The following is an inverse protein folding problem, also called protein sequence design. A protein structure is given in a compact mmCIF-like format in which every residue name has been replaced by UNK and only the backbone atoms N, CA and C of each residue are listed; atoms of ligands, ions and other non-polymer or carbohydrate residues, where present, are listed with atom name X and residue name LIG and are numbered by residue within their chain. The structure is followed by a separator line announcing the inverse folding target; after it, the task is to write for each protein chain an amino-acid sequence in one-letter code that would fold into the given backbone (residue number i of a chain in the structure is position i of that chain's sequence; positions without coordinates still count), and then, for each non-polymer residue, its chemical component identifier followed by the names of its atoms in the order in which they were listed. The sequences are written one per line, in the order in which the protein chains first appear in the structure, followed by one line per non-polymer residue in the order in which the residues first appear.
data_IF_409293760548
#
_entry.id   IF_409293760548
#
_cell.length_a   1.000
_cell.length_b   1.000
_cell.length_c   1.000
_cell.angle_alpha   90.00
_cell.angle_beta   90.00
_cell.angle_gamma   90.00
#
_symmetry.space_group_name_H-M   'P 1'
#
loop_
_entity.id
_entity.type
_entity.pdbx_description
1 polymer ?
#
# COMPACT_ATOMS: atom_id res chain seq x y z
N UNK A 1 -33.60 -14.24 -20.06
CA UNK A 1 -33.73 -13.27 -18.43
C UNK A 1 -32.44 -13.04 -18.09
N UNK A 2 -31.87 -12.08 -17.95
CA UNK A 2 -30.70 -11.72 -17.72
C UNK A 2 -30.58 -11.37 -16.16
N UNK A 3 -29.57 -11.58 -15.49
CA UNK A 3 -30.41 -11.74 -14.05
C UNK A 3 -28.63 -10.58 -13.95
N UNK A 4 -28.66 -8.97 -13.92
CA UNK A 4 -27.85 -8.16 -13.37
C UNK A 4 -27.25 -8.15 -11.93
N UNK A 5 -25.96 -9.00 -11.68
CA UNK A 5 -25.77 -8.45 -10.45
C UNK A 5 -25.34 -7.07 -10.31
N UNK A 6 -26.11 -6.62 -8.90
CA UNK A 6 -26.00 -5.02 -8.53
C UNK A 6 -24.76 -4.93 -7.55
N UNK A 7 -23.12 -4.66 -7.86
CA UNK A 7 -22.22 -4.62 -6.64
C UNK A 7 -22.40 -3.07 -6.56
N UNK A 8 -23.15 -2.79 -5.25
CA UNK A 8 -23.41 -1.72 -4.21
C UNK A 8 -21.75 -1.19 -4.54
N UNK A 9 -21.57 -0.07 -5.39
CA UNK A 9 -20.09 0.90 -5.19
C UNK A 9 -20.42 1.50 -3.57
N UNK A 10 -19.09 0.71 -3.37
CA UNK A 10 -18.28 1.78 -1.65
C UNK A 10 -18.07 2.76 -2.48
N UNK A 11 -18.73 4.52 -2.18
CA UNK A 11 -18.58 5.33 -2.05
C UNK A 11 -17.39 6.14 -1.44
N UNK A 12 -15.52 5.68 -2.39
CA UNK A 12 -14.40 6.16 -1.51
C UNK A 12 -14.85 7.76 -1.24
N UNK A 13 -14.21 7.75 -0.44
CA UNK A 13 -13.97 9.31 0.20
C UNK A 13 -13.19 10.14 -0.36
N UNK A 14 -14.02 10.33 -1.24
CA UNK A 14 -12.79 11.59 -2.56
C UNK A 14 -12.30 12.85 -1.36
N UNK A 15 -11.15 12.65 -0.99
CA UNK A 15 -10.72 13.89 -0.23
C UNK A 15 -11.36 15.15 -1.21
N UNK A 16 -11.94 16.28 -1.02
CA UNK A 16 -11.86 17.24 -1.79
C UNK A 16 -11.04 18.40 -2.01
N UNK A 17 -9.42 18.39 -1.85
CA UNK A 17 -8.55 18.82 -2.69
C UNK A 17 -8.65 18.71 -3.78
N UNK A 18 -8.98 17.90 -4.28
CA UNK A 18 -8.22 17.32 -5.95
C UNK A 18 -8.94 17.85 -7.07
N UNK A 19 -9.94 18.84 -7.02
CA UNK A 19 -10.70 19.56 -8.04
C UNK A 19 -10.23 21.12 -8.53
N UNK A 20 -9.26 20.69 -8.76
CA UNK A 20 -8.99 22.38 -9.74
C UNK A 20 -7.47 21.85 -10.39
N UNK A 21 -7.66 21.67 -11.37
CA UNK A 21 -6.69 20.97 -12.90
C UNK A 21 -6.21 21.89 -13.27
N UNK A 22 -6.52 23.21 -13.35
CA UNK A 22 -5.79 24.33 -14.33
C UNK A 22 -5.23 25.29 -13.86
N UNK A 23 -4.47 24.72 -12.68
CA UNK A 23 -3.17 25.60 -11.82
C UNK A 23 -2.01 24.60 -11.36
N UNK A 24 -2.00 23.53 -11.52
CA UNK A 24 -0.85 22.75 -11.26
C UNK A 24 0.53 22.65 -12.29
N UNK A 25 1.69 22.66 -12.59
CA UNK A 25 2.68 22.47 -12.90
C UNK A 25 2.45 21.01 -13.85
N UNK A 26 2.98 21.02 -15.29
CA UNK A 26 2.85 19.45 -15.44
C UNK A 26 3.26 18.29 -14.61
N UNK A 27 4.64 18.29 -13.89
CA UNK A 27 5.04 17.32 -12.76
C UNK A 27 3.45 17.48 -11.79
N UNK A 28 3.76 18.19 -11.11
CA UNK A 28 2.74 17.72 -9.88
C UNK A 28 1.08 17.39 -10.95
N UNK A 29 0.47 17.57 -12.15
CA UNK A 29 -0.33 16.93 -12.35
C UNK A 29 -0.05 16.01 -12.50
N UNK A 30 1.14 15.25 -13.41
CA UNK A 30 1.53 13.44 -12.92
C UNK A 30 1.73 13.19 -11.65
N UNK A 31 2.26 13.73 -11.05
CA UNK A 31 1.85 13.48 -9.54
C UNK A 31 0.50 13.08 -9.14
N UNK A 32 -0.33 13.77 -9.26
CA UNK A 32 -2.04 13.85 -8.50
C UNK A 32 -2.38 12.78 -9.36
N UNK A 33 -2.40 12.27 -10.52
CA UNK A 33 -3.06 11.59 -11.71
C UNK A 33 -2.31 9.96 -10.90
N UNK A 34 -0.84 10.23 -10.70
CA UNK A 34 -0.38 8.73 -10.28
C UNK A 34 -0.70 8.63 -8.79
N UNK A 35 -1.09 10.12 -7.95
CA UNK A 35 -1.57 9.67 -6.79
C UNK A 35 -2.81 8.65 -6.70
N UNK A 36 -3.47 9.74 -7.23
CA UNK A 36 -5.18 8.92 -7.72
C UNK A 36 -5.50 7.23 -7.95
N UNK A 37 -4.11 7.20 -8.48
CA UNK A 37 -4.34 5.60 -8.54
C UNK A 37 -4.06 4.32 -7.32
N UNK A 38 -3.06 5.49 -6.52
CA UNK A 38 -3.21 4.85 -5.17
C UNK A 38 -3.30 5.72 -4.38
N UNK A 39 -5.02 5.75 -4.21
CA UNK A 39 -5.34 6.77 -2.85
C UNK A 39 -4.80 6.77 -1.51
N UNK A 40 -4.31 4.95 -1.22
CA UNK A 40 -4.38 4.53 0.52
C UNK A 40 -2.94 4.34 0.22
N UNK A 41 -1.90 4.80 -0.45
CA UNK A 41 -0.59 4.31 -0.23
C UNK A 41 0.30 5.91 -0.12
N UNK A 42 1.41 5.56 0.89
CA UNK A 42 2.73 6.64 0.71
C UNK A 42 2.95 6.24 -0.68
N UNK A 43 2.73 7.48 -1.28
CA UNK A 43 3.62 7.92 -2.91
C UNK A 43 5.23 8.52 -2.64
N UNK A 44 5.98 7.51 -2.51
CA UNK A 44 7.44 7.86 -3.00
C UNK A 44 7.76 8.18 -4.08
N UNK A 45 7.97 9.34 -4.91
CA UNK A 45 7.75 9.79 -6.35
C UNK A 45 9.38 10.61 -6.65
N UNK A 46 10.14 9.51 -7.58
CA UNK A 46 11.31 10.08 -7.65
C UNK A 46 11.47 11.44 -8.37
N UNK A 47 12.36 12.05 -7.99
CA UNK A 47 12.74 13.55 -8.23
C UNK A 47 14.47 13.55 -8.06
N UNK A 48 14.92 13.40 -9.19
CA UNK A 48 16.65 13.07 -9.39
C UNK A 48 17.03 12.30 -8.26
N UNK A 49 17.94 12.70 -7.26
CA UNK A 49 18.65 12.25 -5.85
C UNK A 49 17.60 11.80 -4.58
N UNK A 50 16.15 12.53 -5.00
CA UNK A 50 15.46 12.13 -4.35
C UNK A 50 14.28 11.17 -4.16
N UNK A 51 13.29 10.91 -3.48
CA UNK A 51 12.28 10.49 -3.28
C UNK A 51 11.41 11.64 -2.12
N UNK A 52 10.45 11.82 -3.42
CA UNK A 52 9.63 13.46 -2.39
C UNK A 52 8.41 12.91 -2.58
N UNK A 53 7.23 13.04 -1.13
CA UNK A 53 6.57 13.00 -1.16
C UNK A 53 5.45 14.50 -0.83
N UNK A 54 4.57 14.63 -1.07
CA UNK A 54 3.85 15.95 -0.99
C UNK A 54 2.37 15.66 -0.05
N UNK A 55 1.90 16.99 0.07
CA UNK A 55 0.60 17.18 0.69
C UNK A 55 0.17 16.62 1.95
N UNK A 56 -0.74 15.77 1.81
CA UNK A 56 -0.81 14.60 3.12
C UNK A 56 -0.05 13.97 3.02
N UNK A 57 0.52 13.06 2.15
CA UNK A 57 1.76 12.13 2.54
C UNK A 57 2.92 12.55 3.38
N UNK A 58 3.45 13.95 2.49
CA UNK A 58 4.50 14.63 3.06
C UNK A 58 3.99 15.17 4.31
N UNK A 59 2.97 14.92 5.10
CA UNK A 59 2.67 15.91 6.47
C UNK A 59 2.79 14.49 7.58
N UNK A 60 2.17 13.35 7.06
CA UNK A 60 2.16 12.07 7.92
C UNK A 60 3.62 11.13 7.82
N UNK A 61 4.35 11.39 6.73
CA UNK A 61 5.57 10.90 6.88
C UNK A 61 6.77 11.84 7.13
N UNK A 62 6.87 13.02 7.21
CA UNK A 62 7.46 13.58 7.99
C UNK A 62 7.36 13.26 9.43
N UNK A 63 6.25 13.00 10.01
CA UNK A 63 6.09 13.00 11.46
C UNK A 63 6.68 11.56 11.74
N UNK A 64 6.09 10.40 11.36
CA UNK A 64 6.24 9.26 11.22
C UNK A 64 7.32 9.28 11.15
N UNK A 65 8.81 9.65 10.40
CA UNK A 65 10.23 9.36 10.37
C UNK A 65 10.73 10.84 10.72
N UNK A 66 10.08 11.36 11.48
CA UNK A 66 11.13 12.70 11.65
C UNK A 66 12.01 12.94 11.39
N UNK A 67 11.57 13.53 9.34
CA UNK A 67 12.52 14.12 8.65
C UNK A 67 11.72 15.52 8.45
N UNK A 68 12.25 16.42 8.06
CA UNK A 68 12.07 18.17 7.71
C UNK A 68 10.60 17.85 6.58
N UNK A 69 9.70 18.72 7.30
CA UNK A 69 8.44 19.27 6.18
C UNK A 69 8.81 20.63 5.76
N UNK A 70 8.82 20.31 4.57
CA UNK A 70 9.14 21.73 3.76
C UNK A 70 8.00 21.99 2.49
N UNK A 71 8.05 23.14 1.64
CA UNK A 71 7.03 23.52 1.06
C UNK A 71 7.82 23.17 -0.61
N UNK A 72 7.12 23.47 -1.52
CA UNK A 72 7.78 23.11 -2.91
C UNK A 72 6.67 24.22 -3.71
N UNK A 73 6.72 25.28 -4.22
CA UNK A 73 6.15 26.17 -4.91
C UNK A 73 5.04 26.65 -4.34
N UNK A 74 4.12 27.22 -5.36
CA UNK A 74 2.50 27.28 -4.92
C UNK A 74 1.40 26.42 -5.66
N UNK A 75 0.61 25.76 -5.71
CA UNK A 75 -0.40 25.61 -6.59
C UNK A 75 -1.80 26.06 -6.47
N UNK A 76 -2.41 26.50 -6.67
CA UNK A 76 -4.17 26.98 -6.62
C UNK A 76 -3.75 28.64 -6.07
N UNK A 77 -2.62 28.87 -5.23
CA UNK A 77 -2.65 29.82 -4.19
C UNK A 77 -1.78 29.36 -3.17
N UNK A 78 -1.77 28.29 -2.64
CA UNK A 78 -1.09 27.83 -1.37
C UNK A 78 0.11 26.86 -1.77
N UNK A 79 1.12 27.33 -0.69
CA UNK A 79 2.05 26.01 -0.54
C UNK A 79 1.95 24.83 -0.75
N UNK A 80 2.74 23.69 -1.41
CA UNK A 80 3.04 22.64 -1.40
C UNK A 80 3.49 21.67 -0.55
N UNK A 81 2.98 21.25 0.61
CA UNK A 81 3.42 20.93 1.21
C UNK A 81 4.54 19.61 0.75
N UNK A 82 5.89 19.49 1.04
CA UNK A 82 6.68 18.42 0.62
C UNK A 82 7.73 17.89 1.69
N UNK A 83 8.15 16.64 1.54
CA UNK A 83 9.23 16.12 2.65
C UNK A 83 10.08 14.99 1.62
N UNK A 84 11.06 14.66 1.81
CA UNK A 84 12.09 13.86 0.62
C UNK A 84 13.08 13.25 1.51
N UNK A 85 13.51 12.17 0.77
CA UNK A 85 14.06 11.42 1.18
C UNK A 85 15.24 11.00 0.17
N UNK A 86 16.88 11.06 0.81
CA UNK A 86 17.97 10.40 -0.47
C UNK A 86 17.87 9.17 -1.01
N UNK A 87 17.46 9.22 -2.31
CA UNK A 87 17.58 7.67 -2.86
C UNK A 87 18.21 6.76 -2.48
N UNK A 88 19.41 7.15 -2.22
CA UNK A 88 20.61 6.21 -1.54
C UNK A 88 19.89 5.72 -0.57
N UNK A 89 19.51 6.19 0.31
CA UNK A 89 19.36 6.36 1.76
C UNK A 89 17.50 5.69 1.93
N UNK A 90 16.96 5.03 1.06
CA UNK A 90 15.60 4.73 0.74
C UNK A 90 15.52 3.65 1.62
N UNK A 91 16.16 2.59 1.47
CA UNK A 91 15.79 1.15 2.00
C UNK A 91 15.65 1.60 3.72
N UNK A 92 16.26 2.54 4.20
CA UNK A 92 16.59 2.65 5.86
C UNK A 92 15.28 3.30 6.01
N UNK A 93 14.91 4.22 5.48
CA UNK A 93 13.58 5.19 5.58
C UNK A 93 12.11 4.11 5.36
N UNK A 94 12.20 2.99 4.44
CA UNK A 94 10.94 2.40 4.19
C UNK A 94 10.96 0.64 5.00
N UNK A 95 12.58 0.58 5.82
CA UNK A 95 12.21 -0.46 6.83
C UNK A 95 11.69 0.00 7.87
N UNK A 96 11.75 1.67 8.00
CA UNK A 96 10.74 2.40 9.17
C UNK A 96 9.72 2.52 9.06
N UNK A 97 9.30 3.12 7.84
CA UNK A 97 8.08 3.46 7.57
C UNK A 97 7.07 2.22 7.00
N UNK A 98 7.26 1.22 6.37
CA UNK A 98 6.54 -0.17 6.96
C UNK A 98 6.24 -0.82 7.98
N UNK A 99 6.56 -0.56 8.97
CA UNK A 99 5.84 -0.25 10.30
C UNK A 99 4.16 0.23 10.86
N UNK A 100 4.40 1.35 10.00
CA UNK A 100 3.42 1.71 10.02
C UNK A 100 1.75 1.25 9.57
N UNK A 101 1.97 0.15 8.31
CA UNK A 101 0.94 -0.52 8.02
C UNK A 101 0.64 -0.18 7.11
N UNK A 102 0.74 1.11 6.47
CA UNK A 102 0.24 2.14 5.14
C UNK A 102 1.26 1.28 4.43
N UNK A 103 0.79 0.83 2.97
CA UNK A 103 1.03 0.44 1.80
C UNK A 103 1.92 1.54 1.42
N UNK A 104 3.04 1.31 0.43
CA UNK A 104 4.30 2.36 -0.12
C UNK A 104 4.66 1.90 -1.40
N UNK A 105 4.26 2.81 -2.34
CA UNK A 105 4.38 2.78 -3.46
C UNK A 105 5.38 3.90 -4.22
N UNK A 106 6.53 3.05 -4.64
CA UNK A 106 7.48 3.51 -5.23
C UNK A 106 7.53 3.73 -6.87
N UNK A 107 7.88 5.27 -7.30
CA UNK A 107 6.96 5.29 -8.63
C UNK A 107 8.46 6.47 -8.58
N UNK A 108 9.14 5.33 -10.20
CA UNK A 108 10.49 5.98 -10.63
C UNK A 108 10.33 6.44 -12.21
N UNK A 109 11.61 7.33 -12.17
CA UNK A 109 11.46 7.40 -13.98
C UNK A 109 11.58 6.88 -14.86
N UNK A 110 11.03 7.04 -15.72
CA UNK A 110 10.57 5.99 -16.93
C UNK A 110 11.68 6.17 -17.97
N UNK A 111 11.73 7.38 -18.22
CA UNK A 111 12.56 8.21 -19.24
C UNK A 111 13.59 8.94 -19.04
N UNK A 112 14.40 8.48 -20.12
CA UNK A 112 15.34 9.80 -19.84
C UNK A 112 15.43 11.96 -20.19
N UNK A 113 15.57 12.71 -19.52
CA UNK A 113 15.20 13.90 -19.68
C UNK A 113 15.68 14.38 -21.13
N UNK A 114 14.43 14.55 -21.54
CA UNK A 114 14.56 15.22 -22.74
C UNK A 114 14.65 16.51 -23.33
N UNK A 115 14.26 17.37 -22.31
CA UNK A 115 13.89 18.85 -22.15
C UNK A 115 12.53 19.15 -22.83
N UNK A 116 11.93 18.42 -23.26
CA UNK A 116 10.86 18.71 -23.79
C UNK A 116 9.35 18.48 -22.60
N UNK A 117 9.17 18.47 -20.99
CA UNK A 117 8.04 18.37 -20.22
C UNK A 117 8.56 17.50 -19.44
N UNK A 118 7.87 17.03 -18.25
CA UNK A 118 8.65 16.35 -17.05
C UNK A 118 8.69 15.06 -18.14
N UNK A 119 9.92 14.55 -17.22
CA UNK A 119 10.08 13.05 -17.37
C UNK A 119 9.32 12.46 -16.79
N UNK A 120 8.50 10.79 -17.65
CA UNK A 120 7.82 9.65 -17.04
C UNK A 120 8.05 9.44 -16.28
N UNK A 121 7.01 9.00 -15.63
CA UNK A 121 7.01 8.15 -13.93
C UNK A 121 6.32 7.14 -13.96
N UNK A 122 6.17 6.25 -13.23
CA UNK A 122 5.38 4.82 -13.22
C UNK A 122 5.58 4.53 -11.81
N UNK A 123 4.45 3.70 -11.20
CA UNK A 123 4.56 3.00 -9.85
C UNK A 123 5.20 1.70 -10.28
N UNK A 124 6.40 1.19 -9.82
CA UNK A 124 7.58 0.44 -10.01
C UNK A 124 6.98 -0.87 -9.06
N UNK A 125 7.16 -0.46 -7.58
CA UNK A 125 7.00 -1.39 -6.83
C UNK A 125 6.47 -0.95 -5.45
N UNK A 126 5.43 -1.65 -5.14
CA UNK A 126 4.67 -1.60 -3.85
C UNK A 126 5.06 -2.38 -2.84
N UNK A 127 5.09 -1.63 -1.88
CA UNK A 127 5.52 -2.43 -0.60
C UNK A 127 4.65 -2.35 0.76
N UNK A 128 4.36 -3.60 1.31
CA UNK A 128 3.58 -3.56 2.16
C UNK A 128 4.07 -4.25 3.38
N UNK A 129 3.70 -4.55 4.72
CA UNK A 129 4.58 -5.48 5.55
C UNK A 129 4.87 -6.80 5.50
N UNK A 130 3.59 -7.15 4.60
CA UNK A 130 4.00 -8.83 4.28
C UNK A 130 4.42 -9.02 2.98
N UNK A 131 5.23 -7.91 1.86
CA UNK A 131 5.72 -8.69 1.16
C UNK A 131 7.10 -7.74 0.48
N UNK A 132 7.84 -7.33 2.36
CA UNK A 132 9.27 -7.54 2.10
C UNK A 132 9.97 -8.60 1.64
N UNK A 133 11.08 -8.16 0.87
CA UNK A 133 11.66 -9.48 0.15
C UNK A 133 13.16 -8.88 0.97
N UNK A 134 13.60 -7.94 1.26
CA UNK A 134 14.44 -7.30 1.32
C UNK A 134 15.06 -7.83 2.53
N UNK A 135 16.29 -8.36 3.12
CA UNK A 135 16.58 -8.54 4.25
C UNK A 135 17.02 -7.57 4.92
N UNK A 136 17.79 -6.72 4.76
CA UNK A 136 18.18 -5.28 5.17
C UNK A 136 16.52 -4.76 6.07
N UNK A 137 15.62 -4.88 4.93
CA UNK A 137 14.34 -4.44 6.19
C UNK A 137 13.37 -5.69 6.84
N UNK A 138 14.26 -6.50 6.80
CA UNK A 138 13.30 -7.80 8.01
C UNK A 138 13.94 -7.87 9.39
N UNK A 139 13.27 -7.82 10.22
CA UNK A 139 13.61 -8.05 11.53
C UNK A 139 14.45 -9.34 11.23
N UNK A 140 15.59 -9.71 11.63
CA UNK A 140 16.39 -10.58 11.82
C UNK A 140 15.95 -12.19 13.08
N UNK A 141 14.94 -11.58 13.43
CA UNK A 141 14.46 -12.84 14.40
C UNK A 141 12.57 -12.86 14.22
N UNK A 142 11.74 -12.55 12.89
CA UNK A 142 10.41 -13.02 12.63
C UNK A 142 10.48 -13.03 11.24
N UNK A 143 9.60 -14.53 11.43
CA UNK A 143 9.26 -14.97 10.10
C UNK A 143 8.31 -13.67 9.37
N UNK A 144 8.16 -13.36 7.68
CA UNK A 144 7.48 -12.86 7.50
C UNK A 144 6.29 -13.90 6.54
N UNK A 145 5.32 -13.48 7.16
CA UNK A 145 4.64 -14.43 6.47
C UNK A 145 3.01 -13.75 6.52
N UNK A 146 2.94 -13.86 4.69
CA UNK A 146 2.02 -13.44 4.04
C UNK A 146 0.56 -14.80 4.17
N UNK A 147 -0.39 -14.31 4.62
CA UNK A 147 -1.63 -14.99 4.73
C UNK A 147 -2.86 -14.54 3.46
N UNK A 148 -3.52 -15.88 3.53
CA UNK A 148 -4.55 -15.63 2.69
C UNK A 148 -6.23 -16.69 3.30
N UNK A 149 -7.19 -15.75 3.21
CA UNK A 149 -8.42 -16.69 3.44
C UNK A 149 -9.13 -16.67 3.00
N UNK A 150 -9.75 -17.75 2.50
CA UNK A 150 -11.21 -18.11 1.59
C UNK A 150 -11.61 -19.10 1.89
N UNK A 151 -13.77 -18.19 1.86
CA UNK A 151 -14.04 -19.03 2.58
C UNK A 151 -15.24 -19.77 1.45
N UNK A 152 -15.20 -20.93 1.37
CA UNK A 152 -15.78 -21.46 0.32
C UNK A 152 -17.18 -21.78 0.48
N UNK A 153 -18.51 -21.31 0.41
CA UNK A 153 -19.76 -21.35 0.39
C UNK A 153 -20.62 -22.34 0.06
N UNK A 154 -21.19 -23.82 0.07
CA UNK A 154 -22.19 -24.54 -0.19
C UNK A 154 -22.97 -24.73 0.98
N UNK A 155 -24.77 -25.33 -0.26
CA UNK A 155 -25.46 -25.11 0.73
C UNK A 155 -25.56 -25.98 1.54
N UNK A 156 -24.34 -26.99 1.90
CA UNK A 156 -24.41 -28.27 3.16
C UNK A 156 -23.51 -28.51 3.87
N UNK A 157 -22.00 -27.92 2.58
CA UNK A 157 -20.66 -27.88 3.30
C UNK A 157 -20.20 -26.78 2.95
N UNK A 158 -19.76 -25.90 3.91
CA UNK A 158 -18.75 -24.76 3.79
C UNK A 158 -17.22 -25.32 4.50
N UNK A 159 -16.07 -24.52 3.61
CA UNK A 159 -15.08 -24.97 4.00
C UNK A 159 -14.14 -23.72 4.04
N UNK A 160 -13.30 -23.33 5.30
CA UNK A 160 -12.66 -22.46 5.52
C UNK A 160 -11.10 -22.94 5.06
N UNK A 161 -10.33 -22.22 3.57
CA UNK A 161 -9.10 -22.19 3.25
C UNK A 161 -8.18 -21.50 3.83
N UNK A 162 -7.15 -21.88 4.25
CA UNK A 162 -6.05 -20.89 4.26
C UNK A 162 -4.96 -21.23 3.69
N UNK A 163 -4.15 -20.50 3.05
CA UNK A 163 -3.10 -20.61 2.65
C UNK A 163 -2.19 -19.58 3.43
N UNK A 164 -0.96 -19.93 3.50
CA UNK A 164 0.36 -18.89 3.87
C UNK A 164 1.59 -19.15 3.31
N UNK A 165 2.68 -18.15 2.98
CA UNK A 165 3.86 -18.34 2.70
C UNK A 165 4.92 -17.70 3.81
N UNK A 166 6.19 -18.19 3.93
CA UNK A 166 6.88 -17.12 4.61
C UNK A 166 7.90 -16.72 3.55
N UNK A 167 8.11 -15.40 3.86
CA UNK A 167 8.38 -14.87 2.43
C UNK A 167 10.21 -15.56 2.08
N UNK A 168 10.83 -15.25 3.41
CA UNK A 168 12.12 -15.26 3.66
C UNK A 168 12.86 -16.79 2.48
N UNK A 169 11.77 -17.89 3.10
CA UNK A 169 12.20 -19.17 2.97
C UNK A 169 11.55 -19.78 1.74
N UNK A 170 10.03 -19.06 1.33
CA UNK A 170 9.35 -19.03 0.29
C UNK A 170 8.74 -20.83 0.65
N UNK A 171 8.48 -21.34 1.60
CA UNK A 171 7.84 -22.23 2.15
C UNK A 171 6.12 -22.10 2.00
N UNK A 172 5.59 -22.86 1.05
CA UNK A 172 3.84 -22.46 1.15
C UNK A 172 4.11 -23.92 1.95
N UNK A 173 2.49 -23.12 3.06
CA UNK A 173 1.32 -24.06 3.43
C UNK A 173 -0.35 -23.56 3.40
N UNK A 174 -0.62 -24.68 3.41
CA UNK A 174 -2.37 -24.44 2.63
C UNK A 174 -2.49 -26.13 3.56
N UNK A 175 -3.87 -25.52 3.83
CA UNK A 175 -5.56 -26.28 4.79
C UNK A 175 -6.21 -26.19 4.47
N UNK A 176 -7.54 -26.99 4.59
CA UNK A 176 -9.03 -26.52 4.99
C UNK A 176 -9.48 -27.03 6.27
N UNK A 177 -10.17 -25.83 6.37
CA UNK A 177 -10.81 -26.70 7.63
C UNK A 177 -12.71 -26.30 7.46
N UNK A 178 -13.21 -27.80 8.01
CA UNK A 178 -14.36 -27.47 7.50
C UNK A 178 -15.25 -27.10 8.59
N UNK A 179 -16.11 -26.12 8.47
CA UNK A 179 -16.95 -25.00 9.02
C UNK A 179 -18.35 -26.31 9.33
N UNK A 180 -18.49 -26.44 10.59
CA UNK A 180 -19.87 -27.39 11.20
C UNK A 180 -21.03 -26.78 10.53
N UNK A 181 -21.31 -25.00 11.35
CA UNK A 181 -22.47 -24.32 11.12
C UNK A 181 -21.73 -22.94 10.09
N UNK A 182 -22.44 -22.90 9.14
CA UNK A 182 -22.08 -21.55 8.33
C UNK A 182 -23.24 -20.35 9.04
N UNK A 183 -24.11 -20.53 9.70
CA UNK A 183 -24.85 -19.35 10.10
C UNK A 183 -24.51 -19.06 11.27
N UNK A 184 -23.82 -19.78 12.15
CA UNK A 184 -22.82 -19.31 13.53
C UNK A 184 -21.86 -18.62 12.66
N UNK A 185 -21.78 -16.91 12.56
CA UNK A 185 -20.62 -16.01 12.30
C UNK A 185 -19.90 -16.02 13.54
N UNK A 186 -20.19 -15.88 14.53
CA UNK A 186 -19.26 -15.96 15.94
C UNK A 186 -18.16 -17.17 15.55
N UNK A 187 -18.26 -18.58 15.33
CA UNK A 187 -18.23 -19.50 15.52
C UNK A 187 -16.82 -19.83 14.48
N UNK A 188 -17.12 -19.48 13.15
CA UNK A 188 -16.35 -18.91 11.71
C UNK A 188 -15.21 -17.68 12.30
N UNK A 189 -15.83 -16.46 12.93
CA UNK A 189 -15.16 -15.33 13.55
C UNK A 189 -13.92 -15.98 14.44
N UNK A 190 -14.14 -16.85 15.04
CA UNK A 190 -13.16 -17.45 16.29
C UNK A 190 -12.59 -18.44 16.07
N UNK A 191 -13.24 -19.09 14.81
CA UNK A 191 -12.25 -20.02 13.93
C UNK A 191 -10.98 -19.64 13.21
N UNK A 192 -11.51 -18.28 12.35
CA UNK A 192 -10.45 -17.47 11.93
C UNK A 192 -9.05 -16.43 12.54
N UNK A 193 -9.64 -16.20 13.98
CA UNK A 193 -8.89 -15.61 14.82
C UNK A 193 -7.91 -16.11 15.57
N UNK A 194 -8.12 -17.78 15.66
CA UNK A 194 -7.47 -18.84 16.38
C UNK A 194 -6.57 -19.03 15.36
N UNK A 195 -6.84 -19.13 14.11
CA UNK A 195 -5.25 -19.65 12.84
C UNK A 195 -4.36 -18.40 12.80
N UNK A 196 -5.15 -17.03 12.69
CA UNK A 196 -4.47 -15.86 12.52
C UNK A 196 -3.72 -15.90 13.50
N UNK A 197 -4.03 -16.19 14.92
CA UNK A 197 -2.86 -15.78 16.30
C UNK A 197 -2.23 -17.18 16.27
N UNK A 198 -2.27 -18.10 15.61
CA UNK A 198 -1.58 -19.36 15.67
C UNK A 198 -0.82 -19.03 14.45
N UNK A 199 -0.72 -18.31 13.54
CA UNK A 199 0.03 -18.61 12.15
C UNK A 199 0.83 -17.01 12.77
N UNK A 200 0.14 -16.10 13.17
CA UNK A 200 0.65 -14.84 13.12
C UNK A 200 1.51 -13.94 12.10
N UNK A 201 0.62 -13.68 11.15
CA UNK A 201 1.15 -13.42 9.78
C UNK A 201 1.48 -11.77 9.89
N UNK A 202 2.37 -11.28 9.07
CA UNK A 202 2.73 -9.84 8.87
C UNK A 202 1.43 -9.19 8.25
N UNK A 203 0.51 -9.78 7.08
CA UNK A 203 -0.07 -9.24 6.33
C UNK A 203 -1.11 -10.51 6.26
N UNK A 204 -2.63 -10.35 6.06
CA UNK A 204 -3.01 -10.92 5.24
C UNK A 204 -4.57 -10.09 4.02
#
# INVERSE_FOLDING_TARGET
MTHANNFASKKSIINPEINTTNNHTPMMQQYLNIKAEYPNHYLLYRMGDFYELFYQDAKEVSTLLDITLTARGKSGGNSIPMAGVPYHAIESYLARLVKFGKPIAICEQTSEPNGKGPVDRKVVKIITKGTICDESLLSLKSENILLSIYIHKKSKNSNLAISYIEISSGRLNSFELKLEDINNKNNIIETIKNEISRINPSEI
#
